data_IF_423234849257
#
_entry.id   IF_423234849257
#
_cell.length_a   1.000
_cell.length_b   1.000
_cell.length_c   1.000
_cell.angle_alpha   90.00
_cell.angle_beta   90.00
_cell.angle_gamma   90.00
#
_symmetry.space_group_name_H-M   'P 1'
#
loop_
_entity.id
_entity.type
_entity.pdbx_description
1 polymer ?
#
# COMPACT_ATOMS: atom_id res chain seq x y z
N UNK A 1 -15.53 0.89 8.91
CA UNK A 1 -15.09 0.39 7.63
C UNK A 1 -14.57 -0.99 7.12
N UNK A 2 -15.16 -2.49 6.98
CA UNK A 2 -13.91 -3.64 6.80
C UNK A 2 -12.96 -3.77 5.92
N UNK A 3 -12.18 -3.91 6.24
CA UNK A 3 -10.51 -4.20 5.50
C UNK A 3 -10.78 -5.86 5.32
N UNK A 4 -9.89 -5.32 3.92
CA UNK A 4 -9.19 -6.84 3.27
C UNK A 4 -7.91 -6.76 3.92
N UNK A 5 -6.98 -7.50 4.43
CA UNK A 5 -5.54 -7.58 5.10
C UNK A 5 -5.12 -8.95 4.36
N UNK A 6 -4.37 -8.15 3.14
CA UNK A 6 -3.25 -9.04 2.58
C UNK A 6 -1.54 -9.35 2.78
N UNK A 7 -1.16 -10.70 3.05
CA UNK A 7 0.15 -10.86 3.54
C UNK A 7 0.48 -11.11 1.90
N UNK A 8 1.72 -10.65 1.37
CA UNK A 8 2.57 -10.85 0.52
C UNK A 8 3.77 -11.75 1.37
N UNK A 9 4.98 -12.07 0.69
CA UNK A 9 5.85 -12.99 0.69
C UNK A 9 7.17 -12.44 1.38
N UNK A 10 7.52 -10.65 1.36
CA UNK A 10 7.93 -10.30 1.86
C UNK A 10 8.50 -9.87 3.17
N UNK A 11 9.15 -9.20 3.36
CA UNK A 11 9.51 -8.65 5.00
C UNK A 11 7.84 -8.03 5.50
N UNK A 12 8.08 -8.94 7.05
CA UNK A 12 7.03 -8.34 8.44
C UNK A 12 7.36 -8.78 9.37
N UNK A 13 7.58 -7.65 10.07
CA UNK A 13 7.69 -7.75 11.52
C UNK A 13 6.47 -7.91 12.86
N UNK A 14 5.49 -6.69 12.41
CA UNK A 14 4.71 -6.62 13.32
C UNK A 14 3.52 -5.84 12.33
N UNK A 15 2.19 -6.29 12.93
CA UNK A 15 1.17 -4.75 12.30
C UNK A 15 0.49 -3.85 12.70
N UNK A 16 0.49 -2.68 11.64
CA UNK A 16 0.65 -1.53 11.95
C UNK A 16 -0.74 -1.25 12.71
N UNK A 17 -2.02 -2.08 12.40
CA UNK A 17 -3.80 -2.04 13.09
C UNK A 17 -3.89 -3.64 13.47
N UNK A 18 -4.50 -3.68 14.54
CA UNK A 18 -5.30 -4.53 14.60
C UNK A 18 -6.39 -5.56 13.39
N UNK A 19 -6.18 -6.38 13.24
CA UNK A 19 -7.05 -7.31 12.47
C UNK A 19 -8.58 -7.33 13.27
N UNK A 20 -10.08 -6.83 12.78
CA UNK A 20 -10.72 -6.80 13.13
C UNK A 20 -11.73 -7.89 13.07
N UNK A 21 -12.72 -8.21 14.02
CA UNK A 21 -13.60 -8.76 13.25
C UNK A 21 -14.24 -8.61 12.39
N UNK A 22 -14.49 -9.15 11.20
CA UNK A 22 -15.32 -8.94 9.61
C UNK A 22 -14.19 -8.56 9.04
N UNK A 23 -12.77 -8.13 9.23
CA UNK A 23 -11.91 -7.36 8.18
C UNK A 23 -11.80 -9.58 7.44
N UNK A 24 -11.10 -8.96 6.24
CA UNK A 24 -11.21 -10.42 5.07
C UNK A 24 -9.41 -10.97 5.31
N UNK A 25 -9.23 -11.69 5.68
CA UNK A 25 -7.34 -11.96 5.83
C UNK A 25 -7.00 -12.84 4.80
N UNK A 26 -6.26 -12.34 3.90
CA UNK A 26 -5.54 -13.06 2.10
C UNK A 26 -4.51 -13.57 2.35
N UNK A 27 -3.84 -14.39 2.50
CA UNK A 27 -2.92 -14.95 2.12
C UNK A 27 -2.53 -14.92 1.19
N UNK A 28 -1.14 -14.11 0.31
CA UNK A 28 -0.65 -14.36 -1.26
C UNK A 28 0.16 -15.01 -0.97
N UNK A 29 0.80 -16.21 -1.36
CA UNK A 29 1.90 -17.13 -1.82
C UNK A 29 2.60 -17.09 -0.50
N UNK A 30 3.83 -16.77 -0.30
CA UNK A 30 4.54 -16.94 0.77
C UNK A 30 3.74 -15.97 2.02
N UNK A 31 3.50 -15.53 2.03
CA UNK A 31 2.53 -14.48 2.88
C UNK A 31 1.88 -15.11 3.87
N UNK A 32 1.35 -16.61 3.86
CA UNK A 32 0.66 -17.70 4.70
C UNK A 32 2.02 -18.04 5.95
N UNK A 33 2.92 -17.83 5.24
CA UNK A 33 4.13 -18.36 6.84
C UNK A 33 4.08 -16.82 7.95
N UNK A 34 3.67 -15.95 7.13
CA UNK A 34 3.33 -14.49 8.63
C UNK A 34 2.43 -14.53 9.02
N UNK A 35 1.22 -15.47 8.54
CA UNK A 35 0.17 -15.65 9.33
C UNK A 35 -0.26 -16.74 10.69
N UNK A 36 0.32 -17.99 9.69
CA UNK A 36 0.86 -19.12 10.75
C UNK A 36 2.31 -18.37 11.62
N UNK A 37 2.68 -17.73 11.88
CA UNK A 37 3.58 -16.81 12.95
C UNK A 37 2.93 -16.36 14.35
N UNK A 38 1.99 -15.79 12.92
CA UNK A 38 0.83 -14.70 14.18
C UNK A 38 -0.22 -15.78 14.79
N UNK A 39 -0.29 -16.68 14.20
CA UNK A 39 -1.62 -18.19 14.97
C UNK A 39 -2.82 -17.29 13.98
N UNK A 40 -2.77 -16.43 12.95
CA UNK A 40 -3.86 -16.17 12.36
C UNK A 40 -4.51 -17.09 11.10
N UNK A 41 -5.64 -17.41 10.91
CA UNK A 41 -5.98 -18.10 9.86
C UNK A 41 -6.88 -17.79 8.72
N UNK A 42 -6.23 -17.58 7.55
CA UNK A 42 -6.54 -16.92 6.48
C UNK A 42 -8.01 -16.87 6.02
N UNK A 43 -8.82 -16.14 5.77
CA UNK A 43 -9.84 -16.19 4.95
C UNK A 43 -9.92 -16.70 3.34
N UNK A 44 -8.69 -16.38 3.00
CA UNK A 44 -8.50 -17.32 1.76
C UNK A 44 -6.99 -17.22 1.36
N UNK A 45 -6.33 -18.02 0.45
CA UNK A 45 -4.58 -18.20 0.33
C UNK A 45 -5.18 -18.22 -1.22
N UNK A 46 -3.63 -17.54 -1.93
CA UNK A 46 -4.22 -17.54 -3.32
C UNK A 46 -2.43 -17.50 -3.87
N UNK A 47 -2.56 -18.11 -4.64
CA UNK A 47 -1.18 -18.38 -5.51
C UNK A 47 -0.34 -19.45 -6.20
N UNK A 48 0.85 -19.73 -6.41
CA UNK A 48 1.46 -21.02 -7.33
C UNK A 48 2.09 -22.28 -6.30
N UNK A 49 2.42 -21.16 -5.36
CA UNK A 49 2.79 -21.96 -4.16
C UNK A 49 4.12 -22.54 -4.31
N UNK A 50 4.89 -22.25 -5.47
CA UNK A 50 6.27 -22.17 -5.50
C UNK A 50 7.35 -22.22 -4.61
N UNK A 51 7.35 -20.96 -4.20
CA UNK A 51 8.03 -21.06 -2.57
C UNK A 51 8.25 -21.55 -1.83
N UNK A 52 6.69 -21.81 -1.53
CA UNK A 52 6.56 -22.84 -0.32
C UNK A 52 6.65 -24.70 -0.05
N UNK A 53 6.91 -24.98 -1.59
CA UNK A 53 7.07 -26.20 -1.49
C UNK A 53 5.90 -27.48 -1.34
N UNK A 54 5.06 -26.99 -1.27
CA UNK A 54 3.44 -27.63 -0.62
C UNK A 54 2.36 -26.56 -1.02
N UNK A 55 1.24 -27.50 -1.51
CA UNK A 55 -0.34 -26.03 -1.67
C UNK A 55 -0.78 -26.61 -0.56
N UNK A 56 -1.87 -25.52 -0.06
CA UNK A 56 -2.25 -25.59 1.30
C UNK A 56 -3.62 -25.88 0.91
N UNK A 57 -4.36 -26.95 1.97
CA UNK A 57 -5.42 -27.67 1.60
C UNK A 57 -6.78 -26.84 1.09
N UNK A 58 -6.88 -25.41 1.11
CA UNK A 58 -8.18 -24.67 0.76
C UNK A 58 -7.61 -23.75 0.28
N UNK A 59 -5.76 -23.69 -0.81
CA UNK A 59 -5.83 -22.68 -1.42
C UNK A 59 -6.45 -22.67 -2.78
N UNK A 60 -6.76 -21.33 -3.34
CA UNK A 60 -6.95 -21.36 -4.90
C UNK A 60 -5.51 -20.84 -5.58
N UNK A 61 -5.18 -21.93 -6.27
CA UNK A 61 -4.21 -21.80 -6.97
C UNK A 61 -4.17 -21.21 -8.17
N UNK A 62 -3.26 -20.71 -8.81
CA UNK A 62 -3.07 -19.97 -9.93
C UNK A 62 -1.43 -20.66 -10.27
N UNK A 63 -1.63 -20.87 -11.91
CA UNK A 63 -0.11 -21.11 -12.37
C UNK A 63 0.40 -20.22 -12.27
N UNK A 64 1.90 -20.43 -12.48
CA UNK A 64 3.40 -19.93 -12.23
C UNK A 64 2.99 -18.74 -13.41
N UNK A 65 2.95 -19.31 -14.97
CA UNK A 65 2.72 -18.38 -16.13
C UNK A 65 1.38 -17.58 -16.13
N UNK A 66 0.87 -16.62 -15.75
CA UNK A 66 -0.01 -15.91 -15.23
C UNK A 66 0.44 -14.47 -15.87
N UNK A 67 -0.74 -13.63 -15.73
CA UNK A 67 -0.89 -12.30 -16.49
C UNK A 67 -0.48 -11.32 -14.82
N UNK A 68 -1.14 -11.72 -14.11
CA UNK A 68 -1.20 -11.24 -12.53
C UNK A 68 0.23 -11.44 -11.43
N UNK A 69 0.25 -11.14 -10.90
CA UNK A 69 1.09 -10.74 -9.41
C UNK A 69 0.17 -11.44 -8.41
N UNK A 70 0.58 -12.35 -7.34
CA UNK A 70 -0.36 -13.05 -6.47
C UNK A 70 -1.41 -11.75 -5.50
N UNK A 71 -0.49 -10.91 -5.19
CA UNK A 71 -0.66 -9.76 -4.31
C UNK A 71 -1.95 -8.71 -5.88
N UNK A 72 -1.63 -8.71 -6.85
CA UNK A 72 -3.10 -8.43 -7.55
C UNK A 72 -4.06 -9.33 -7.67
N UNK A 73 -3.77 -10.46 -7.46
CA UNK A 73 -4.67 -11.53 -7.52
C UNK A 73 -5.80 -11.41 -6.23
N UNK A 74 -5.22 -11.44 -5.07
CA UNK A 74 -5.19 -10.90 -3.71
C UNK A 74 -6.17 -9.56 -3.60
N UNK A 75 -5.95 -8.54 -4.39
CA UNK A 75 -6.35 -7.50 -4.68
C UNK A 75 -7.72 -7.55 -5.24
N UNK A 76 -7.84 -8.25 -6.17
CA UNK A 76 -8.88 -8.24 -7.20
C UNK A 76 -10.02 -9.41 -6.37
N UNK A 77 -9.75 -10.14 -5.74
CA UNK A 77 -10.49 -11.40 -4.91
C UNK A 77 -11.44 -9.98 -4.15
N UNK A 78 -10.65 -9.08 -3.05
CA UNK A 78 -11.13 -8.41 -2.00
C UNK A 78 -11.89 -7.37 -2.71
N UNK A 79 -11.66 -6.71 -3.76
CA UNK A 79 -12.36 -5.65 -4.68
C UNK A 79 -13.66 -6.78 -5.41
N UNK A 80 -13.98 -7.87 -5.99
CA UNK A 80 -14.70 -8.50 -6.34
C UNK A 80 -15.55 -8.71 -5.07
N UNK A 81 -15.14 -9.09 -3.78
CA UNK A 81 -16.01 -9.14 -2.41
C UNK A 81 -16.59 -7.70 -1.94
N UNK A 82 -16.27 -6.52 -2.90
CA UNK A 82 -16.76 -5.19 -1.80
C UNK A 82 -16.05 -4.43 -1.29
N UNK A 83 -14.50 -5.28 -0.78
CA UNK A 83 -13.88 -4.05 0.01
C UNK A 83 -13.93 -3.27 -0.52
N UNK A 84 -13.05 -1.86 -0.19
CA UNK A 84 -12.82 -0.70 -0.38
C UNK A 84 -11.03 -0.22 0.51
N UNK A 85 -11.20 -0.79 1.15
CA UNK A 85 -9.52 -0.76 1.77
C UNK A 85 -9.09 -1.77 2.48
N UNK A 86 -7.62 -1.59 1.81
CA UNK A 86 -6.72 -2.93 1.62
C UNK A 86 -5.59 -2.30 2.75
N UNK A 87 -5.15 -3.31 3.21
CA UNK A 87 -3.95 -3.25 4.05
C UNK A 87 -2.89 -4.05 3.76
N UNK A 88 -1.67 -4.45 3.17
CA UNK A 88 -1.01 -5.13 2.35
C UNK A 88 0.39 -5.02 3.45
N UNK A 89 0.66 -6.06 3.77
CA UNK A 89 1.51 -6.69 4.34
C UNK A 89 2.86 -7.31 3.71
N UNK A 90 4.14 -6.94 3.94
CA UNK A 90 5.40 -7.98 2.98
C UNK A 90 5.44 -7.52 1.59
N UNK A 91 4.57 -6.29 1.40
CA UNK A 91 4.38 -5.87 -0.26
C UNK A 91 5.79 -4.83 -0.41
N UNK A 92 6.68 -4.66 0.71
CA UNK A 92 7.66 -3.61 0.50
C UNK A 92 9.15 -3.83 0.75
N UNK A 93 8.97 -4.91 1.46
CA UNK A 93 10.48 -5.03 2.18
C UNK A 93 10.52 -6.50 1.60
N UNK A 94 10.52 -6.60 0.58
CA UNK A 94 11.00 -8.14 -0.06
C UNK A 94 12.33 -7.40 -0.79
N UNK A 95 13.14 -9.12 -1.14
CA UNK A 95 14.39 -8.88 -1.69
C UNK A 95 13.94 -8.47 -2.90
N UNK A 96 12.81 -8.83 -3.82
CA UNK A 96 12.60 -8.44 -5.26
C UNK A 96 12.01 -6.66 -5.71
N UNK A 97 12.96 -5.47 -6.21
CA UNK A 97 12.63 -4.60 -6.36
C UNK A 97 11.44 -4.86 -7.36
N UNK A 98 11.72 -5.34 -8.11
CA UNK A 98 10.35 -5.43 -9.56
C UNK A 98 9.48 -5.74 -8.94
N UNK A 99 8.39 -6.95 -7.55
CA UNK A 99 7.73 -6.84 -6.87
C UNK A 99 7.28 -5.79 -6.27
N UNK A 100 8.08 -5.13 -5.91
CA UNK A 100 7.71 -3.68 -5.06
C UNK A 100 6.97 -2.44 -6.03
N UNK A 101 7.65 -2.52 -7.25
CA UNK A 101 7.63 -1.92 -8.42
C UNK A 101 6.15 -2.09 -8.35
N UNK A 102 5.46 -3.42 -9.00
CA UNK A 102 4.49 -3.70 -8.77
C UNK A 102 3.56 -3.50 -7.80
N UNK A 103 4.01 -3.91 -6.51
CA UNK A 103 2.53 -2.88 -6.09
C UNK A 103 2.55 -1.86 -5.38
N UNK A 104 3.33 -0.94 -5.96
CA UNK A 104 2.83 0.45 -6.63
C UNK A 104 1.67 0.80 -6.87
N UNK A 105 2.09 -0.12 -8.62
CA UNK A 105 1.34 -0.19 -9.51
C UNK A 105 -0.28 -0.79 -9.10
N UNK A 106 -0.08 -1.98 -8.12
CA UNK A 106 -0.99 -2.38 -7.01
C UNK A 106 -1.89 -1.07 -6.49
N UNK A 107 -1.34 -0.81 -5.91
CA UNK A 107 -2.08 0.45 -5.03
C UNK A 107 -2.85 1.84 -6.32
N UNK A 108 -2.50 2.00 -7.53
CA UNK A 108 -2.89 2.44 -8.43
C UNK A 108 -4.07 1.67 -9.08
N UNK A 109 -4.00 0.96 -9.31
CA UNK A 109 -5.33 0.21 -9.23
C UNK A 109 -6.31 0.15 -8.94
N UNK A 110 -6.11 0.24 -7.38
CA UNK A 110 -7.12 -0.35 -6.25
C UNK A 110 -7.52 1.41 -6.59
N UNK A 111 -7.50 2.78 -6.05
CA UNK A 111 -7.40 3.70 -6.35
C UNK A 111 -8.63 4.05 -7.80
N UNK A 112 -7.84 3.40 -9.29
CA UNK A 112 -8.45 3.86 -10.08
C UNK A 112 -9.98 3.00 -10.34
N UNK A 113 -10.61 2.01 -9.42
CA UNK A 113 -11.32 1.49 -8.88
C UNK A 113 -12.20 1.67 -7.59
N UNK A 114 -11.30 3.02 -7.16
CA UNK A 114 -12.31 3.58 -5.59
C UNK A 114 -12.17 3.00 -4.30
N UNK A 115 -11.00 2.30 -4.67
CA UNK A 115 -10.61 2.15 -3.30
C UNK A 115 -9.25 2.20 -2.69
N UNK A 116 -9.16 2.19 -1.37
CA UNK A 116 -7.62 2.51 -1.06
C UNK A 116 -6.74 1.75 -0.46
N UNK A 117 -5.85 1.32 -1.10
CA UNK A 117 -4.86 0.75 -0.23
C UNK A 117 -3.65 1.30 0.32
N UNK A 118 -3.28 0.70 1.24
CA UNK A 118 -1.49 0.94 2.08
C UNK A 118 -0.78 -0.40 2.08
N UNK A 119 0.68 0.28 1.60
CA UNK A 119 1.00 -1.33 1.80
C UNK A 119 2.29 -0.67 2.85
N UNK A 120 2.51 -1.58 3.86
CA UNK A 120 3.12 -1.61 5.23
C UNK A 120 3.90 -2.71 4.91
N UNK A 121 5.26 -1.59 5.13
CA UNK A 121 6.54 -2.10 5.62
C UNK A 121 7.33 -2.35 7.12
N UNK A 122 8.00 -2.63 7.47
CA UNK A 122 8.65 -1.85 8.51
C UNK A 122 9.37 -0.67 8.70
N UNK A 123 9.68 -0.37 7.64
CA UNK A 123 10.06 0.86 7.75
C UNK A 123 9.16 2.37 7.25
N UNK A 124 8.72 1.77 6.02
CA UNK A 124 8.11 2.96 5.96
C UNK A 124 6.78 2.12 5.23
N UNK A 125 5.46 3.14 5.03
CA UNK A 125 4.35 2.98 4.21
C UNK A 125 4.15 3.93 3.03
N UNK A 126 3.31 2.97 1.88
CA UNK A 126 2.84 3.69 1.22
C UNK A 126 1.11 4.11 0.80
N UNK A 127 0.79 4.53 0.23
CA UNK A 127 -0.68 4.70 -0.69
C UNK A 127 -0.57 5.65 -1.79
N UNK A 128 -1.64 5.22 -2.93
CA UNK A 128 -1.84 6.29 -3.52
C UNK A 128 -2.87 6.79 -3.49
N UNK A 129 -2.91 8.55 -3.42
CA UNK A 129 -4.09 9.36 -3.48
C UNK A 129 -4.44 10.13 -5.05
N UNK A 130 -5.94 10.12 -5.28
CA UNK A 130 -6.17 10.75 -6.52
C UNK A 130 -7.20 11.72 -6.78
N UNK A 131 -6.71 12.69 -7.04
CA UNK A 131 -7.97 13.95 -7.23
C UNK A 131 -8.84 14.43 -5.55
N UNK A 132 -7.75 14.11 -4.80
CA UNK A 132 -8.03 14.58 -3.21
C UNK A 132 -7.42 15.02 -2.19
N UNK A 133 -7.42 15.09 -1.20
CA UNK A 133 -6.67 15.17 0.52
C UNK A 133 -6.80 14.18 1.17
N UNK A 134 -5.12 14.11 1.96
CA UNK A 134 -5.09 13.28 2.86
C UNK A 134 -4.09 14.09 3.96
N UNK A 135 -4.03 13.94 5.13
CA UNK A 135 -3.75 14.54 6.32
C UNK A 135 -3.08 13.79 7.29
N UNK A 136 -2.04 14.26 7.86
CA UNK A 136 -0.68 13.60 8.80
C UNK A 136 -0.85 14.40 10.26
N UNK A 137 -1.06 13.88 11.00
CA UNK A 137 -0.93 14.79 12.86
C UNK A 137 0.26 15.10 12.86
N UNK A 138 -0.36 16.55 13.77
CA UNK A 138 0.87 17.29 14.45
C UNK A 138 2.23 16.51 14.59
N UNK A 139 2.06 15.33 15.75
CA UNK A 139 3.11 14.48 15.58
C UNK A 139 3.59 13.94 15.14
N UNK A 140 3.14 13.80 13.49
CA UNK A 140 4.25 12.85 12.66
C UNK A 140 5.89 13.48 12.17
N UNK A 141 6.72 12.39 12.22
CA UNK A 141 8.33 12.86 12.30
C UNK A 141 8.33 12.22 10.72
N UNK A 142 9.93 12.56 10.38
CA UNK A 142 10.55 12.61 9.67
C UNK A 142 10.37 12.10 8.54
N UNK A 143 10.21 11.66 7.19
CA UNK A 143 10.30 11.87 6.15
C UNK A 143 8.74 11.86 5.64
N UNK A 144 8.36 12.24 4.30
CA UNK A 144 7.30 12.23 3.56
C UNK A 144 7.83 12.32 2.00
N UNK A 145 7.55 11.58 1.43
CA UNK A 145 8.51 11.45 -0.21
C UNK A 145 6.92 11.36 -1.04
N UNK A 146 6.69 12.59 -2.11
CA UNK A 146 5.58 12.16 -2.87
C UNK A 146 6.32 12.23 -4.13
N UNK A 147 5.67 11.25 -5.09
CA UNK A 147 5.74 11.02 -6.57
C UNK A 147 4.87 11.00 -7.20
N UNK A 148 4.48 11.37 -8.44
CA UNK A 148 3.73 11.63 -9.99
C UNK A 148 3.36 9.79 -10.02
N UNK A 149 2.84 9.06 -10.14
CA UNK A 149 2.37 7.84 -10.46
C UNK A 149 1.63 7.95 -11.72
N UNK A 150 1.74 7.15 -13.00
CA UNK A 150 1.08 6.91 -14.45
C UNK A 150 1.07 7.84 -14.57
N UNK A 151 1.09 9.17 -14.44
CA UNK A 151 1.01 10.81 -15.48
C UNK A 151 1.37 12.33 -14.38
N UNK A 152 1.86 13.20 -15.30
CA UNK A 152 1.74 14.01 -14.07
C UNK A 152 0.40 14.67 -13.20
N UNK A 153 0.86 15.30 -12.76
CA UNK A 153 -0.23 15.62 -11.37
C UNK A 153 -0.23 17.36 -11.62
N UNK A 154 -1.59 17.84 -11.57
CA UNK A 154 -1.69 19.33 -11.22
C UNK A 154 -2.28 19.65 -10.19
N UNK A 155 -2.53 20.83 -9.43
CA UNK A 155 -2.97 21.46 -8.35
C UNK A 155 -2.18 20.72 -7.16
N UNK A 156 -0.89 20.42 -6.96
CA UNK A 156 -0.41 19.58 -6.20
C UNK A 156 -0.10 20.83 -4.48
N UNK A 157 -0.98 20.47 -3.84
CA UNK A 157 -0.80 21.29 -2.48
C UNK A 157 -0.16 20.66 -1.50
N UNK A 158 1.07 21.08 -0.99
CA UNK A 158 1.96 20.38 0.17
C UNK A 158 1.88 21.31 1.05
N UNK A 159 1.38 21.11 2.65
CA UNK A 159 1.09 22.41 3.94
C UNK A 159 1.62 21.49 4.97
N UNK A 160 2.31 21.98 5.79
CA UNK A 160 2.90 21.80 7.19
C UNK A 160 4.54 21.01 6.76
N UNK A 161 4.74 21.33 5.69
CA UNK A 161 6.08 20.06 5.32
C UNK A 161 7.24 20.92 5.72
N UNK A 162 8.74 20.94 5.64
CA UNK A 162 9.85 21.80 5.39
C UNK A 162 9.80 22.31 3.77
N UNK A 163 8.95 21.30 2.75
CA UNK A 163 9.56 21.86 1.46
C UNK A 163 8.13 22.34 1.22
N UNK A 164 7.18 23.25 1.53
CA UNK A 164 5.86 23.52 0.75
C UNK A 164 5.68 23.48 -0.41
N UNK A 165 4.47 23.43 -1.12
CA UNK A 165 4.30 23.41 -2.68
C UNK A 165 2.76 23.91 -2.34
N UNK A 166 2.46 24.71 -3.61
CA UNK A 166 0.87 25.80 -3.54
C UNK A 166 0.50 25.67 -4.98
N UNK A 167 -0.66 24.54 -5.32
CA UNK A 167 -1.41 24.81 -6.43
C UNK A 167 -0.30 23.91 -7.71
N UNK A 168 0.82 23.69 -6.98
CA UNK A 168 1.95 22.88 -7.96
C UNK A 168 1.76 21.80 -9.03
N UNK A 169 2.87 21.90 -9.78
CA UNK A 169 2.93 20.82 -11.21
C UNK A 169 3.67 19.56 -10.66
N UNK A 170 3.95 18.63 -10.71
CA UNK A 170 4.65 17.51 -10.31
C UNK A 170 4.88 17.01 -11.73
N UNK A 171 5.89 16.54 -12.37
CA UNK A 171 6.05 15.47 -13.24
C UNK A 171 6.20 14.14 -12.96
N UNK A 172 5.60 13.25 -14.12
CA UNK A 172 6.38 11.84 -13.90
C UNK A 172 8.27 11.75 -13.79
N UNK A 173 8.51 12.76 -14.86
CA UNK A 173 9.70 12.26 -14.90
C UNK A 173 10.90 13.06 -13.81
N UNK A 174 10.37 13.74 -13.06
CA UNK A 174 11.19 14.80 -12.07
C UNK A 174 11.08 14.28 -10.67
N UNK A 175 11.93 13.78 -9.95
CA UNK A 175 11.48 13.31 -8.63
C UNK A 175 11.43 14.51 -7.50
N UNK A 176 10.74 15.60 -7.74
CA UNK A 176 10.89 16.99 -7.12
C UNK A 176 10.14 16.89 -5.99
N UNK A 177 9.65 15.77 -5.45
CA UNK A 177 8.81 15.56 -3.91
C UNK A 177 9.71 14.91 -3.09
N UNK A 178 10.64 14.08 -3.59
CA UNK A 178 11.38 13.51 -2.58
C UNK A 178 12.07 13.75 -1.40
N UNK A 179 12.30 13.19 -0.50
CA UNK A 179 12.71 13.34 1.08
C UNK A 179 12.04 14.87 1.45
N UNK A 180 10.70 15.19 1.72
CA UNK A 180 10.31 16.48 2.27
C UNK A 180 10.23 15.96 3.88
N UNK A 181 9.72 16.70 4.75
CA UNK A 181 9.95 16.39 6.10
C UNK A 181 8.99 17.07 6.93
N UNK A 182 8.13 16.41 7.77
CA UNK A 182 7.02 16.62 8.36
C UNK A 182 7.73 17.72 9.75
N UNK A 183 7.10 18.99 10.10
CA UNK A 183 7.70 19.92 10.94
C UNK A 183 7.00 19.89 12.14
N UNK A 184 6.41 18.99 12.88
CA UNK A 184 5.58 19.27 13.93
C UNK A 184 4.43 19.76 13.72
N UNK A 185 3.43 20.16 12.98
CA UNK A 185 2.66 21.06 12.43
C UNK A 185 1.18 19.87 11.57
N UNK A 186 -0.06 20.00 11.76
CA UNK A 186 -0.69 19.18 10.82
C UNK A 186 -0.25 19.42 9.72
N UNK A 187 0.39 17.78 8.48
CA UNK A 187 0.64 17.93 6.93
C UNK A 187 -0.45 17.57 6.44
N UNK A 188 -0.52 17.96 5.07
CA UNK A 188 -1.45 17.90 4.37
C UNK A 188 -1.11 17.52 3.00
N UNK A 189 -1.36 16.34 2.18
CA UNK A 189 -0.99 16.31 0.84
C UNK A 189 -2.05 16.01 0.01
N UNK A 190 -2.63 17.21 -0.81
CA UNK A 190 -3.83 17.42 -1.98
C UNK A 190 -3.18 17.27 -3.00
N UNK A 191 -4.38 16.97 -4.07
CA UNK A 191 -3.95 16.37 -5.55
C UNK A 191 -5.26 17.15 -6.30
N UNK A 192 -5.01 17.96 -6.68
CA UNK A 192 -6.57 18.17 -7.91
C UNK A 192 -6.84 17.10 -9.33
N UNK A 193 -5.51 17.33 -10.16
CA UNK A 193 -5.67 15.99 -11.19
C UNK A 193 -4.72 15.22 -11.17
N UNK A 194 -4.90 13.68 -11.42
CA UNK A 194 -3.37 12.96 -11.32
C UNK A 194 -3.22 12.18 -9.95
N UNK A 195 -2.60 11.46 -10.11
CA UNK A 195 -2.01 10.13 -8.94
C UNK A 195 -0.88 10.71 -8.29
N UNK A 196 -0.94 10.75 -7.13
CA UNK A 196 0.22 10.83 -5.88
C UNK A 196 0.48 9.66 -5.35
N UNK A 197 1.80 8.96 -5.74
CA UNK A 197 2.26 7.83 -4.89
C UNK A 197 3.06 8.97 -3.48
N UNK A 198 2.38 8.51 -2.59
CA UNK A 198 3.39 9.07 -1.49
C UNK A 198 3.48 7.74 -0.46
N UNK A 199 4.86 8.22 0.18
CA UNK A 199 5.63 7.41 1.06
C UNK A 199 6.33 7.72 2.02
N UNK A 200 5.94 7.47 3.76
CA UNK A 200 6.28 8.48 4.73
C UNK A 200 7.13 6.94 5.86
N UNK A 201 7.60 7.55 7.22
CA UNK A 201 8.20 6.49 7.51
C UNK A 201 6.84 5.91 8.64
N UNK A 202 6.74 4.74 8.79
CA UNK A 202 5.63 3.36 9.15
C UNK A 202 5.13 3.73 10.85
N UNK A 203 6.24 4.60 11.69
CA UNK A 203 6.02 4.82 12.92
C UNK A 203 4.97 5.78 12.87
N UNK A 204 4.66 6.96 11.94
CA UNK A 204 3.25 8.16 11.92
C UNK A 204 2.20 7.02 11.80
N UNK A 205 2.20 5.77 11.38
CA UNK A 205 0.71 5.15 10.84
C UNK A 205 -0.35 5.38 9.63
N UNK A 206 -1.63 5.04 9.79
CA UNK A 206 -2.42 5.71 8.33
C UNK A 206 -2.46 7.07 8.63
N UNK A 207 -2.69 7.89 7.40
CA UNK A 207 -3.03 8.93 7.40
C UNK A 207 -5.22 9.38 7.52
N UNK A 208 -5.22 10.92 7.69
CA UNK A 208 -6.34 10.61 8.24
C UNK A 208 -7.11 11.39 6.33
N UNK A 209 -8.15 10.65 5.71
CA UNK A 209 -8.88 11.00 4.78
C UNK A 209 -9.76 12.39 4.89
#
# INVERSE_FOLDING_TARGET
MQTCVIFCAGGFEKLAEPVRPGDYVLAADGGLAHLQKLGMTPDGIIGDFDSLGYVPRDARVFPVEKDDTDAMLAVRQGLALGYRRFVIYGGLDGPRLDHTMANFQTLQFLTDHGARGFLVGNTYMATVIKNEKVCFPAEAEGILSVFCIGADAQGVTLQGLKYPLTDGKLTAGIPLGVSNHFTGQEAGVEVCSGSLLLLWDSANGFPKE
#
